data_IF_176806847903
#
_entry.id   IF_176806847903
#
_cell.length_a   1.000
_cell.length_b   1.000
_cell.length_c   1.000
_cell.angle_alpha   90.00
_cell.angle_beta   90.00
_cell.angle_gamma   90.00
#
_symmetry.space_group_name_H-M   'P 1'
#
loop_
_entity.id
_entity.type
_entity.pdbx_description
1 polymer ?
#
# COMPACT_ATOMS: atom_id res chain seq x y z
N UNK A 1 0.47 5.82 -13.73
CA UNK A 1 -0.16 4.92 -13.71
C UNK A 1 -1.75 5.37 -14.04
N UNK A 2 -2.71 5.17 -14.85
CA UNK A 2 -4.73 5.29 -14.01
C UNK A 2 -5.20 4.29 -13.24
N UNK A 3 -5.73 4.88 -12.21
CA UNK A 3 -6.40 4.53 -11.16
C UNK A 3 -7.50 3.38 -11.85
N UNK A 4 -7.63 2.49 -11.31
CA UNK A 4 -8.95 1.30 -11.67
C UNK A 4 -10.42 1.91 -11.56
N UNK A 5 -11.18 1.27 -12.28
CA UNK A 5 -12.43 1.58 -11.89
C UNK A 5 -13.09 1.69 -10.33
N UNK A 6 -12.27 0.31 -9.30
CA UNK A 6 -12.74 0.32 -8.15
C UNK A 6 -11.93 0.96 -7.14
N UNK A 7 -10.45 1.37 -7.36
CA UNK A 7 -9.94 2.46 -6.90
C UNK A 7 -10.91 4.28 -6.91
N UNK A 8 -10.99 4.45 -8.01
CA UNK A 8 -11.38 5.51 -8.13
C UNK A 8 -12.53 5.71 -7.65
N UNK A 9 -13.89 4.63 -7.29
CA UNK A 9 -15.26 4.45 -6.78
C UNK A 9 -14.65 4.70 -5.09
N UNK A 10 -13.53 4.04 -4.59
CA UNK A 10 -13.14 3.67 -3.40
C UNK A 10 -12.61 5.05 -2.74
N UNK A 11 -11.99 6.04 -3.82
CA UNK A 11 -11.12 7.52 -3.50
C UNK A 11 -13.00 7.95 -3.26
N UNK A 12 -13.54 8.23 -4.48
CA UNK A 12 -14.79 8.65 -4.65
C UNK A 12 -15.53 8.78 -2.75
N UNK A 13 -15.51 7.86 -2.13
CA UNK A 13 -16.29 7.53 -0.96
C UNK A 13 -15.03 7.70 -0.05
N UNK A 14 -13.86 8.38 -0.09
CA UNK A 14 -13.31 8.29 1.14
C UNK A 14 -13.63 9.33 1.71
N UNK A 15 -12.83 9.77 2.86
CA UNK A 15 -12.65 10.78 3.52
C UNK A 15 -11.58 11.90 3.27
N UNK A 16 -11.89 13.03 3.55
CA UNK A 16 -11.12 13.85 2.69
C UNK A 16 -10.59 14.73 4.28
N UNK A 17 -9.74 15.54 4.70
CA UNK A 17 -9.70 16.50 5.52
C UNK A 17 -9.09 17.54 4.16
N UNK A 18 -8.90 19.10 4.60
CA UNK A 18 -8.29 20.19 4.64
C UNK A 18 -6.85 19.84 3.83
N UNK A 19 -6.17 19.83 2.80
CA UNK A 19 -4.78 20.01 2.06
C UNK A 19 -4.58 20.62 1.06
N UNK A 20 -3.37 21.29 1.05
CA UNK A 20 -2.60 22.41 -0.10
C UNK A 20 -2.77 21.26 -1.42
N UNK A 21 -3.59 21.97 -2.37
CA UNK A 21 -3.73 21.14 -3.97
C UNK A 21 -3.21 22.18 -4.67
N UNK A 22 -3.24 23.56 -4.56
CA UNK A 22 -2.60 24.59 -5.62
C UNK A 22 -1.21 24.15 -5.73
N UNK A 23 -0.68 23.72 -7.02
CA UNK A 23 0.50 23.74 -7.87
C UNK A 23 1.67 25.29 -7.18
N UNK A 24 0.90 25.77 -7.44
CA UNK A 24 2.13 27.25 -6.79
C UNK A 24 2.11 26.72 -5.49
N UNK A 25 1.38 26.81 -4.80
CA UNK A 25 1.38 26.88 -2.97
C UNK A 25 2.04 25.33 -2.84
N UNK A 26 1.96 24.39 -3.24
CA UNK A 26 3.08 23.33 -3.28
C UNK A 26 4.45 24.17 -3.62
N UNK A 27 4.64 24.62 -4.85
CA UNK A 27 6.26 24.53 -5.37
C UNK A 27 6.67 25.75 -4.39
N UNK A 28 5.75 27.15 -3.70
CA UNK A 28 6.19 27.85 -2.29
C UNK A 28 6.92 26.73 -1.46
N UNK A 29 6.26 26.52 -0.73
CA UNK A 29 6.24 25.89 0.28
C UNK A 29 7.56 24.37 -0.01
N UNK A 30 7.96 24.09 -1.09
CA UNK A 30 9.59 23.71 -0.96
C UNK A 30 10.07 24.40 -0.80
N UNK A 31 10.04 25.19 -2.04
CA UNK A 31 10.82 26.58 -2.06
C UNK A 31 11.60 27.47 -0.46
N UNK A 32 10.41 27.51 0.13
CA UNK A 32 10.82 27.96 1.57
C UNK A 32 11.63 27.40 2.26
N UNK A 33 11.55 26.06 1.93
CA UNK A 33 12.72 25.01 2.61
C UNK A 33 14.06 24.92 1.79
N UNK A 34 14.20 25.78 1.03
CA UNK A 34 15.25 25.46 -0.17
C UNK A 34 15.40 24.06 -0.70
N UNK A 35 14.45 23.44 -1.22
CA UNK A 35 13.76 22.27 -1.84
C UNK A 35 13.44 21.96 -3.17
N UNK A 36 13.85 21.67 -4.15
CA UNK A 36 13.27 21.55 -5.36
C UNK A 36 11.65 20.46 -5.11
N UNK A 37 10.58 20.31 -5.73
CA UNK A 37 9.82 19.31 -5.28
C UNK A 37 9.94 18.67 -7.11
N UNK A 38 10.00 17.69 -7.24
CA UNK A 38 9.68 16.46 -8.26
C UNK A 38 7.92 16.12 -8.74
N UNK A 39 8.45 16.46 -9.98
CA UNK A 39 6.49 16.15 -10.72
C UNK A 39 5.69 14.98 -9.78
N UNK A 40 6.63 14.21 -8.76
CA UNK A 40 6.09 12.93 -8.54
C UNK A 40 5.12 13.38 -7.43
N UNK A 41 6.40 14.32 -6.33
CA UNK A 41 5.78 14.36 -5.03
C UNK A 41 4.47 15.41 -5.19
N UNK A 42 4.57 16.60 -6.34
CA UNK A 42 3.71 17.30 -6.88
C UNK A 42 2.12 16.53 -7.15
N UNK A 43 2.15 15.54 -7.70
CA UNK A 43 0.96 14.56 -8.25
C UNK A 43 0.30 14.11 -7.12
N UNK A 44 1.31 13.18 -5.97
CA UNK A 44 1.22 12.62 -4.68
C UNK A 44 0.37 13.64 -4.31
N UNK A 45 0.53 15.11 -4.22
CA UNK A 45 0.08 16.38 -3.09
C UNK A 45 -1.41 16.50 -3.51
N UNK A 46 -1.29 16.43 -4.79
CA UNK A 46 -2.25 17.01 -5.53
C UNK A 46 -3.49 15.82 -5.51
N UNK A 47 -3.14 14.73 -5.76
CA UNK A 47 -4.31 13.89 -5.94
C UNK A 47 -5.03 13.30 -4.74
N UNK A 48 -3.79 12.81 -3.33
CA UNK A 48 -4.43 12.21 -2.44
C UNK A 48 -3.94 13.17 -0.89
N UNK A 49 -3.61 14.40 -1.20
CA UNK A 49 -3.21 15.67 -0.13
C UNK A 49 -5.08 15.54 0.69
N UNK A 50 -4.51 15.20 1.75
CA UNK A 50 -6.18 14.82 2.73
C UNK A 50 -7.02 13.88 3.12
N UNK A 51 -6.16 13.09 2.11
CA UNK A 51 -6.80 11.32 1.75
C UNK A 51 -6.80 10.94 3.11
N UNK A 52 -7.72 10.67 3.74
CA UNK A 52 -7.87 10.19 5.01
C UNK A 52 -8.52 8.64 5.57
N UNK A 53 -7.83 7.48 5.93
CA UNK A 53 -8.09 6.06 6.01
C UNK A 53 -7.63 6.12 7.61
N UNK A 54 -7.97 5.18 8.30
CA UNK A 54 -8.08 4.55 9.84
C UNK A 54 -7.67 2.85 9.49
N UNK A 55 -6.56 3.32 10.49
CA UNK A 55 -5.76 2.39 11.03
C UNK A 55 -6.30 2.02 12.86
N UNK A 56 -7.63 0.77 12.53
CA UNK A 56 -8.10 0.62 13.57
C UNK A 56 -9.15 2.15 13.81
N UNK A 57 -8.83 3.10 15.00
CA UNK A 57 -9.22 4.19 15.37
C UNK A 57 -8.74 4.97 14.99
N UNK A 58 -7.59 5.27 14.53
CA UNK A 58 -6.60 6.22 14.58
C UNK A 58 -6.55 6.63 13.11
N UNK A 59 -7.47 8.13 12.28
CA UNK A 59 -6.87 8.43 10.97
C UNK A 59 -5.73 8.60 10.70
N UNK A 60 -5.16 8.07 9.77
CA UNK A 60 -4.11 8.29 8.62
C UNK A 60 -4.16 9.13 7.56
N UNK A 61 -3.53 10.92 7.95
CA UNK A 61 -3.83 11.87 6.68
C UNK A 61 -2.63 11.69 5.96
N UNK A 62 -3.29 11.64 4.45
CA UNK A 62 -1.76 11.77 3.90
C UNK A 62 -1.93 12.88 3.13
N UNK A 63 -0.37 13.36 3.02
CA UNK A 63 -0.23 14.97 2.27
C UNK A 63 1.18 15.04 2.63
N UNK A 64 1.95 15.73 2.20
CA UNK A 64 3.14 16.75 2.37
C UNK A 64 2.82 17.72 2.88
N UNK A 65 1.87 18.56 2.68
CA UNK A 65 1.56 19.86 3.09
C UNK A 65 -0.30 19.65 3.39
N UNK A 66 -0.34 19.92 4.89
CA UNK A 66 -1.33 19.83 5.86
C UNK A 66 -1.99 21.33 6.02
N UNK A 67 -3.16 21.77 5.61
CA UNK A 67 -3.93 23.26 6.11
C UNK A 67 -3.98 22.93 7.56
N UNK A 68 -3.67 24.02 8.23
CA UNK A 68 -4.39 24.30 9.91
C UNK A 68 -5.47 24.40 10.30
N UNK A 69 -6.26 23.61 11.15
CA UNK A 69 -5.68 22.14 12.10
C UNK A 69 -6.13 21.12 11.62
N UNK A 70 -5.45 20.34 10.96
CA UNK A 70 -5.55 19.16 10.69
C UNK A 70 -5.28 18.12 11.53
N UNK A 71 -4.51 18.21 12.70
CA UNK A 71 -4.93 18.06 13.97
C UNK A 71 -2.88 18.36 14.66
N UNK A 72 -2.67 19.38 15.39
CA UNK A 72 -1.16 19.70 15.47
C UNK A 72 -0.51 20.37 14.43
N UNK A 73 0.10 22.02 14.89
CA UNK A 73 0.88 22.54 13.52
C UNK A 73 2.47 21.45 13.36
N UNK A 74 2.43 21.17 12.27
CA UNK A 74 3.65 20.35 11.58
C UNK A 74 4.68 21.58 11.45
N UNK A 75 5.54 22.18 12.51
CA UNK A 75 6.67 22.74 12.76
C UNK A 75 7.16 21.99 11.20
N UNK A 76 7.36 22.65 9.78
CA UNK A 76 7.93 22.06 8.85
C UNK A 76 9.41 21.15 8.96
N UNK A 77 9.30 19.60 9.46
CA UNK A 77 10.38 19.00 9.19
C UNK A 77 11.00 18.74 8.19
N UNK A 78 12.12 19.11 8.17
CA UNK A 78 12.48 19.23 6.87
C UNK A 78 12.58 17.96 6.75
N UNK A 79 12.62 17.37 5.18
CA UNK A 79 12.25 15.70 5.52
C UNK A 79 13.91 15.10 5.63
N UNK A 80 13.51 14.36 5.86
CA UNK A 80 14.34 13.17 6.80
C UNK A 80 15.48 12.19 5.22
N UNK A 81 16.88 12.70 5.11
CA UNK A 81 17.51 12.08 4.57
C UNK A 81 18.16 10.39 5.05
N UNK A 82 17.80 9.91 4.33
CA UNK A 82 18.32 8.15 4.29
C UNK A 82 18.61 7.93 3.47
N UNK A 83 19.86 7.09 3.50
CA UNK A 83 20.51 5.86 2.86
C UNK A 83 20.16 4.77 2.97
N UNK A 84 19.75 4.08 1.95
CA UNK A 84 19.12 2.85 1.75
C UNK A 84 20.40 1.90 1.46
N UNK A 85 20.43 0.70 1.89
CA UNK A 85 21.57 -0.24 2.34
C UNK A 85 22.13 -0.63 0.98
N UNK A 86 21.24 -1.03 0.09
CA UNK A 86 21.51 -2.36 -0.88
C UNK A 86 21.99 -1.21 -2.46
N UNK A 87 22.04 0.28 -2.49
CA UNK A 87 22.11 0.80 -3.99
C UNK A 87 23.13 1.79 -3.66
N UNK A 88 23.56 2.51 -2.51
CA UNK A 88 24.86 3.44 -3.19
C UNK A 88 23.50 5.12 -3.27
N UNK A 89 22.10 4.42 -3.39
CA UNK A 89 21.19 5.46 -3.63
C UNK A 89 20.92 6.16 -2.39
N UNK A 90 20.90 7.85 -2.82
CA UNK A 90 20.77 8.96 -1.21
C UNK A 90 19.12 8.96 -1.67
N UNK A 91 18.17 8.33 -0.85
CA UNK A 91 17.02 9.20 -1.31
C UNK A 91 16.56 10.10 -0.04
N UNK A 92 15.64 10.87 -0.50
CA UNK A 92 15.68 11.79 0.64
C UNK A 92 14.12 11.36 0.58
N UNK A 93 13.46 11.43 1.90
CA UNK A 93 12.34 11.17 2.20
C UNK A 93 11.66 12.07 2.95
N UNK A 94 10.09 12.46 2.49
CA UNK A 94 9.17 13.20 2.87
C UNK A 94 8.44 12.33 3.76
N UNK A 95 8.06 12.92 4.50
CA UNK A 95 6.51 12.29 6.12
C UNK A 95 5.70 13.07 5.14
N UNK A 96 4.58 11.82 4.58
CA UNK A 96 3.31 12.01 3.94
C UNK A 96 2.11 11.86 4.49
N UNK A 97 2.27 11.29 6.19
CA UNK A 97 0.28 11.30 6.65
C UNK A 97 0.89 11.83 7.73
N UNK A 98 -0.30 12.90 8.52
CA UNK A 98 -0.92 13.52 9.70
C UNK A 98 -1.35 12.51 10.05
N UNK A 99 -0.63 11.99 11.58
CA UNK A 99 -1.34 10.80 12.27
C UNK A 99 -0.73 10.39 13.47
N UNK A 100 -1.42 9.62 14.53
CA UNK A 100 -1.00 9.47 16.12
C UNK A 100 -0.72 7.68 15.77
N UNK A 101 -0.41 7.21 14.83
CA UNK A 101 -0.47 5.72 14.79
C UNK A 101 1.06 5.40 14.79
N UNK A 102 1.24 4.42 15.50
CA UNK A 102 3.09 4.02 16.01
C UNK A 102 3.70 3.36 14.64
N UNK A 103 3.48 4.52 13.60
CA UNK A 103 4.33 4.24 12.32
C UNK A 103 4.27 5.59 11.67
N UNK A 104 5.85 5.26 10.90
CA UNK A 104 6.32 6.31 10.26
C UNK A 104 5.86 6.12 8.39
N UNK A 105 4.96 6.78 7.76
CA UNK A 105 4.74 7.05 6.63
C UNK A 105 5.67 8.28 5.80
N UNK A 106 5.97 7.56 5.15
CA UNK A 106 7.40 8.26 4.17
C UNK A 106 6.63 8.28 2.32
N UNK A 107 7.49 9.17 1.77
CA UNK A 107 7.16 9.22 0.27
C UNK A 107 8.46 9.58 -0.24
N UNK A 108 9.04 9.37 -0.95
CA UNK A 108 10.91 9.87 -1.60
C UNK A 108 10.12 10.17 -3.22
N UNK A 109 11.43 11.12 -3.88
CA UNK A 109 11.34 12.07 -4.23
C UNK A 109 10.93 11.41 -6.31
N UNK A 110 11.10 10.00 -6.03
CA UNK A 110 10.51 9.23 -6.92
C UNK A 110 8.84 9.08 -6.97
N UNK A 111 8.19 8.81 -5.91
CA UNK A 111 7.27 8.92 -5.86
C UNK A 111 6.76 7.11 -4.71
N UNK A 112 7.76 6.58 -4.43
CA UNK A 112 8.14 5.49 -3.78
C UNK A 112 7.52 5.80 -2.34
N UNK A 113 6.53 4.68 -1.85
CA UNK A 113 5.83 4.77 -0.70
C UNK A 113 6.45 4.14 0.07
N UNK A 114 6.58 4.21 1.52
CA UNK A 114 7.49 3.61 2.68
C UNK A 114 6.17 3.10 3.80
N UNK A 115 6.67 2.50 4.69
CA UNK A 115 5.85 2.66 5.93
C UNK A 115 7.28 1.82 6.93
N UNK A 116 7.41 2.22 8.00
CA UNK A 116 8.68 1.96 8.98
C UNK A 116 9.87 1.95 7.97
N UNK A 117 9.84 2.93 7.02
CA UNK A 117 11.15 2.76 5.59
C UNK A 117 11.43 1.49 5.30
N UNK A 118 10.04 1.13 5.12
CA UNK A 118 9.91 -0.32 4.14
C UNK A 118 9.70 -0.03 2.88
N UNK A 119 10.08 -0.14 1.76
CA UNK A 119 9.41 0.02 0.30
C UNK A 119 7.99 -0.96 0.40
N UNK A 120 6.78 -0.21 0.42
CA UNK A 120 5.64 -1.12 0.37
C UNK A 120 5.23 -0.97 -1.15
N UNK A 121 5.23 0.67 -2.02
CA UNK A 121 5.26 0.42 -3.13
C UNK A 121 6.20 1.27 -4.53
N UNK A 122 6.33 0.72 -5.59
CA UNK A 122 7.08 1.97 -6.09
C UNK A 122 6.00 3.44 -7.07
N UNK A 123 5.20 2.70 -6.53
CA UNK A 123 3.71 4.51 -6.88
C UNK A 123 3.00 4.40 -5.34
N UNK A 124 2.03 5.57 -5.43
CA UNK A 124 1.36 5.46 -4.49
C UNK A 124 -0.20 5.26 -4.76
N UNK A 125 -0.23 5.47 -6.27
CA UNK A 125 -1.76 4.98 -6.84
C UNK A 125 -1.72 3.17 -6.27
N UNK A 126 -0.34 2.28 -6.44
CA UNK A 126 -0.69 0.76 -5.82
C UNK A 126 -1.14 0.98 -4.83
N UNK A 127 -0.76 1.53 -3.36
CA UNK A 127 -1.20 1.57 -1.97
C UNK A 127 -2.69 2.08 -2.26
N UNK A 128 -3.41 2.95 -2.80
CA UNK A 128 -4.53 3.29 -3.57
C UNK A 128 -5.47 1.79 -3.74
N UNK A 129 -4.76 1.51 -5.04
CA UNK A 129 -5.53 -0.25 -5.07
C UNK A 129 -6.03 -0.84 -4.09
N UNK A 130 -4.56 -1.23 -3.64
CA UNK A 130 -4.63 -2.27 -2.21
C UNK A 130 -5.72 -2.46 -1.32
N UNK A 131 -6.08 -1.07 -1.00
CA UNK A 131 -6.82 -0.52 0.16
C UNK A 131 -8.74 -0.24 -0.70
N UNK A 132 -8.18 -0.06 -1.76
CA UNK A 132 -9.41 -0.69 -2.50
C UNK A 132 -9.84 -1.78 -3.01
N UNK A 133 -9.17 -2.95 -2.97
CA UNK A 133 -9.79 -4.00 -2.94
C UNK A 133 -9.61 -4.92 -1.35
N UNK A 134 -8.95 -4.08 -0.74
CA UNK A 134 -9.42 -4.14 0.94
C UNK A 134 -10.52 -4.49 1.61
N UNK A 135 -11.62 -2.83 0.59
CA UNK A 135 -12.62 -2.69 1.37
C UNK A 135 -13.80 -3.13 0.25
N UNK A 136 -13.61 -3.67 -0.62
CA UNK A 136 -14.16 -4.44 -1.43
C UNK A 136 -14.35 -6.07 -0.88
N UNK A 137 -13.04 -5.97 -0.88
CA UNK A 137 -13.26 -7.67 0.10
C UNK A 137 -14.06 -7.91 1.29
N UNK A 138 -13.64 -6.56 2.40
CA UNK A 138 -14.32 -6.45 3.47
C UNK A 138 -15.71 -5.91 3.18
N UNK A 139 -16.21 -6.28 2.52
CA UNK A 139 -18.16 -5.65 1.79
C UNK A 139 -18.19 -6.83 1.36
N UNK A 140 -17.36 -7.40 0.64
CA UNK A 140 -17.86 -9.09 0.03
C UNK A 140 -18.40 -10.24 1.13
N UNK A 141 -18.28 -11.51 0.53
CA UNK A 141 -18.98 -12.39 1.62
C UNK A 141 -17.35 -13.12 1.13
N UNK A 142 -16.47 -12.87 0.92
CA UNK A 142 -15.21 -13.32 1.19
C UNK A 142 -15.16 -14.10 2.84
N UNK A 143 -14.36 -14.88 2.75
CA UNK A 143 -14.13 -15.77 4.06
C UNK A 143 -12.76 -16.06 4.01
N UNK A 144 -11.78 -15.73 4.73
CA UNK A 144 -10.57 -16.45 5.15
C UNK A 144 -10.20 -17.96 5.04
N UNK A 145 -9.96 -18.36 4.14
CA UNK A 145 -10.03 -20.23 4.32
C UNK A 145 -8.35 -20.81 4.18
N UNK A 146 -7.40 -19.86 4.04
CA UNK A 146 -5.95 -20.28 3.99
C UNK A 146 -5.29 -19.06 4.74
N UNK A 147 -4.54 -19.47 5.11
CA UNK A 147 -3.48 -17.80 5.39
C UNK A 147 -1.96 -18.85 6.02
N UNK A 148 -1.21 -18.37 5.74
CA UNK A 148 0.36 -18.50 5.44
C UNK A 148 1.04 -17.63 6.00
N UNK A 149 2.04 -17.58 7.11
CA UNK A 149 2.72 -16.35 7.41
C UNK A 149 4.04 -16.43 7.52
N UNK A 150 5.32 -15.99 7.42
CA UNK A 150 6.86 -16.21 7.38
C UNK A 150 6.90 -15.84 8.78
N UNK A 151 7.82 -16.59 9.73
CA UNK A 151 7.68 -16.25 11.27
C UNK A 151 9.08 -15.01 11.13
N UNK A 152 8.56 -13.85 11.68
CA UNK A 152 8.97 -12.50 11.43
C UNK A 152 9.64 -12.74 12.73
N UNK A 153 10.15 -13.84 13.48
CA UNK A 153 10.80 -13.93 14.38
C UNK A 153 12.42 -14.33 13.70
N UNK A 154 12.28 -15.21 13.31
CA UNK A 154 12.72 -16.27 12.32
C UNK A 154 13.37 -15.86 10.23
N UNK A 155 12.62 -15.31 10.25
CA UNK A 155 12.80 -15.00 8.56
C UNK A 155 12.64 -13.72 8.81
N UNK A 156 13.32 -12.80 8.79
CA UNK A 156 13.25 -11.37 9.27
C UNK A 156 13.74 -10.24 7.26
N UNK A 157 14.36 -11.28 6.70
CA UNK A 157 14.73 -11.01 5.20
C UNK A 157 14.02 -11.94 4.08
N UNK A 158 13.18 -12.90 4.69
CA UNK A 158 12.59 -13.68 3.66
C UNK A 158 11.13 -13.39 2.93
N UNK A 159 11.01 -13.44 1.50
CA UNK A 159 10.04 -13.27 1.27
C UNK A 159 9.17 -14.01 0.40
N UNK A 160 7.81 -14.30 0.26
CA UNK A 160 7.14 -15.34 -0.53
C UNK A 160 7.26 -15.71 -1.46
N UNK A 161 8.29 -17.05 -2.03
CA UNK A 161 9.19 -17.40 -3.19
C UNK A 161 7.55 -16.99 -4.48
N UNK A 162 8.25 -16.73 -5.12
CA UNK A 162 7.17 -16.01 -6.96
C UNK A 162 6.90 -17.39 -7.33
N UNK A 163 8.13 -18.66 -7.38
CA UNK A 163 7.95 -19.98 -7.75
C UNK A 163 6.74 -20.32 -6.96
N UNK A 164 6.80 -20.71 -5.51
CA UNK A 164 5.46 -20.98 -5.14
C UNK A 164 4.51 -20.28 -5.46
N UNK A 165 4.51 -18.97 -5.16
CA UNK A 165 3.37 -18.31 -5.78
C UNK A 165 2.62 -18.44 -7.09
N UNK A 166 3.70 -18.80 -7.90
CA UNK A 166 3.11 -18.89 -9.62
C UNK A 166 2.77 -20.41 -9.94
N UNK A 167 3.16 -21.25 -8.88
CA UNK A 167 2.43 -22.52 -8.96
C UNK A 167 1.21 -22.44 -8.36
N UNK A 168 0.75 -22.14 -6.59
CA UNK A 168 -0.11 -22.05 -6.24
C UNK A 168 -1.53 -21.42 -6.96
N UNK A 169 -1.38 -19.94 -8.37
CA UNK A 169 -2.30 -19.23 -8.71
C UNK A 169 -2.37 -20.29 -9.87
N UNK A 170 -1.40 -21.12 -10.41
CA UNK A 170 -1.79 -22.07 -11.56
C UNK A 170 -2.50 -23.14 -11.58
N UNK A 171 -2.30 -23.75 -10.25
CA UNK A 171 -2.94 -24.92 -9.38
C UNK A 171 -4.42 -24.83 -9.51
N UNK A 172 -5.00 -23.07 -8.65
CA UNK A 172 -5.86 -23.41 -8.48
C UNK A 172 -6.64 -22.10 -9.56
N UNK A 173 -6.14 -22.40 -10.70
CA UNK A 173 -6.88 -21.80 -12.14
C UNK A 173 -7.12 -20.37 -11.95
N UNK A 174 -6.44 -19.26 -11.35
CA UNK A 174 -6.41 -18.07 -10.55
C UNK A 174 -6.10 -17.47 -12.15
N UNK A 175 -6.39 -16.12 -12.21
CA UNK A 175 -6.05 -15.12 -13.12
C UNK A 175 -5.64 -14.00 -11.78
N UNK A 176 -4.84 -12.74 -12.64
CA UNK A 176 -4.17 -11.47 -11.97
C UNK A 176 -5.49 -10.82 -12.29
N UNK A 177 -5.98 -10.30 -10.86
CA UNK A 177 -6.78 -8.93 -11.20
C UNK A 177 -6.49 -7.94 -11.89
N UNK A 178 -7.37 -7.85 -12.91
CA UNK A 178 -6.64 -6.87 -13.99
C UNK A 178 -6.78 -5.12 -12.97
N UNK A 179 -5.95 -4.39 -13.73
CA UNK A 179 -5.66 -3.24 -12.91
C UNK A 179 -4.60 -3.07 -11.91
N UNK A 180 -4.16 -4.15 -11.25
CA UNK A 180 -2.96 -4.33 -10.62
C UNK A 180 -1.72 -3.93 -11.17
N UNK A 181 -1.02 -2.58 -10.67
CA UNK A 181 0.47 -2.79 -10.84
C UNK A 181 1.70 -3.96 -11.00
N UNK A 182 2.39 -3.70 -11.36
CA UNK A 182 3.24 -5.18 -10.93
C UNK A 182 4.16 -4.90 -9.41
N UNK A 183 4.36 -3.98 -9.21
CA UNK A 183 4.85 -3.59 -7.62
C UNK A 183 3.99 -4.16 -6.33
N UNK A 184 2.42 -4.53 -6.75
CA UNK A 184 1.37 -5.07 -6.07
C UNK A 184 1.70 -6.82 -5.85
N UNK A 185 2.16 -7.02 -4.58
CA UNK A 185 1.92 -7.54 -3.74
C UNK A 185 0.20 -8.53 -4.22
N UNK A 186 0.54 -9.44 -4.65
CA UNK A 186 -0.42 -10.22 -5.93
C UNK A 186 -1.75 -9.82 -5.60
N UNK A 187 -2.63 -9.81 -6.22
CA UNK A 187 -3.65 -10.50 -6.25
C UNK A 187 -4.56 -10.92 -7.26
N UNK A 188 -5.07 -12.80 -7.35
CA UNK A 188 -5.32 -13.23 -8.30
C UNK A 188 -6.76 -14.54 -7.86
N UNK A 189 -7.95 -14.28 -8.72
CA UNK A 189 -8.97 -14.76 -8.76
C UNK A 189 -9.38 -15.60 -9.29
N UNK A 190 -10.25 -16.76 -9.50
CA UNK A 190 -11.55 -17.40 -10.48
C UNK A 190 -12.74 -16.97 -10.30
N UNK A 191 -13.30 -15.85 -9.47
CA UNK A 191 -14.54 -15.61 -9.50
C UNK A 191 -14.96 -16.06 -8.28
N UNK A 192 -14.66 -17.63 -7.44
CA UNK A 192 -14.87 -18.45 -6.22
C UNK A 192 -13.86 -18.32 -5.05
N UNK A 193 -12.49 -17.99 -6.08
CA UNK A 193 -11.20 -18.07 -4.49
C UNK A 193 -10.34 -16.56 -5.01
N UNK A 194 -10.07 -15.98 -4.25
CA UNK A 194 -9.20 -15.34 -4.73
C UNK A 194 -8.14 -15.48 -3.62
N UNK A 195 -6.69 -15.03 -4.09
CA UNK A 195 -5.41 -15.31 -3.21
C UNK A 195 -4.81 -14.12 -2.88
N UNK A 196 -4.57 -13.48 -1.87
CA UNK A 196 -3.70 -12.09 -1.35
C UNK A 196 -2.01 -12.62 -1.33
N UNK A 197 -1.22 -12.58 -2.36
CA UNK A 197 0.09 -12.07 -1.94
C UNK A 197 0.30 -11.49 -0.78
N UNK A 198 1.01 -11.39 0.07
CA UNK A 198 2.04 -10.59 0.76
C UNK A 198 3.09 -10.52 0.35
N UNK A 199 4.25 -9.71 1.12
CA UNK A 199 5.70 -9.76 0.90
C UNK A 199 5.97 -10.97 2.00
N UNK A 200 5.83 -11.11 3.16
CA UNK A 200 5.50 -11.80 3.72
C UNK A 200 4.13 -13.28 4.04
N UNK A 201 3.35 -12.96 3.50
CA UNK A 201 2.00 -13.93 3.49
C UNK A 201 1.32 -14.45 2.36
N UNK A 202 0.74 -15.00 2.41
CA UNK A 202 -0.62 -15.66 1.01
C UNK A 202 -1.54 -15.71 2.11
N UNK A 203 -2.79 -15.07 1.70
CA UNK A 203 -3.78 -15.16 1.98
C UNK A 203 -4.70 -15.89 1.18
N UNK A 204 -5.57 -16.60 1.38
CA UNK A 204 -6.74 -17.52 0.49
C UNK A 204 -7.84 -17.08 1.26
N UNK A 205 -8.88 -16.55 0.06
CA UNK A 205 -10.45 -16.20 0.18
C UNK A 205 -11.01 -16.78 -0.52
N UNK A 206 -12.48 -17.40 -0.08
CA UNK A 206 -13.65 -17.64 -0.43
C UNK A 206 -15.07 -17.26 -0.30
N UNK A 207 -15.60 -17.21 -1.68
CA UNK A 207 -17.14 -16.60 -1.33
C UNK A 207 -18.03 -17.85 -0.98
N UNK A 208 -17.79 -19.18 -1.48
CA UNK A 208 -18.24 -20.13 -1.50
C UNK A 208 -17.74 -21.33 -0.60
N UNK A 209 -18.05 -22.93 -0.61
CA UNK A 209 -17.65 -24.41 -0.36
C UNK A 209 -16.61 -24.68 -0.80
N UNK A 210 -15.45 -24.36 0.48
CA UNK A 210 -13.62 -24.47 0.78
C UNK A 210 -14.17 -26.40 0.22
N UNK A 211 -13.28 -26.85 -0.66
CA UNK A 211 -12.95 -28.08 -1.07
C UNK A 211 -11.98 -28.76 0.12
N UNK A 212 -11.65 -30.06 0.70
CA UNK A 212 -10.58 -30.65 0.97
C UNK A 212 -9.44 -30.58 0.34
N UNK A 213 -9.97 -30.92 -1.31
CA UNK A 213 -9.30 -31.07 -2.05
C UNK A 213 -7.87 -29.81 -2.36
N UNK A 214 -8.44 -28.57 -2.12
CA UNK A 214 -8.55 -27.46 -2.12
C UNK A 214 -7.32 -27.20 -1.42
N UNK A 215 -7.28 -27.28 -0.13
CA UNK A 215 -6.91 -26.92 1.22
C UNK A 215 -5.72 -27.92 0.92
N UNK A 216 -5.60 -28.95 1.06
CA UNK A 216 -4.04 -30.03 0.60
C UNK A 216 -3.30 -29.48 -0.43
N UNK A 217 -3.81 -28.99 -1.56
CA UNK A 217 -3.58 -28.12 -2.39
C UNK A 217 -2.37 -27.54 -1.71
N UNK A 218 -2.98 -26.16 -1.76
CA UNK A 218 -2.55 -24.86 -0.50
C UNK A 218 -1.24 -25.30 0.31
N UNK A 219 -1.67 -26.17 1.54
CA UNK A 219 -0.78 -27.00 2.13
C UNK A 219 0.75 -27.81 1.39
N UNK A 220 -0.03 -28.39 0.19
CA UNK A 220 1.37 -28.53 -0.45
C UNK A 220 2.73 -27.99 -0.66
N UNK A 221 1.93 -26.49 -1.12
CA UNK A 221 2.96 -25.60 -1.57
C UNK A 221 3.43 -24.69 -0.55
N UNK A 222 2.45 -24.66 0.31
CA UNK A 222 2.59 -23.31 1.82
C UNK A 222 2.23 -24.12 2.99
N UNK A 223 3.13 -25.36 3.34
CA UNK A 223 2.91 -25.97 4.45
C UNK A 223 2.67 -24.69 6.23
N UNK A 224 2.00 -25.01 6.54
CA UNK A 224 1.69 -24.61 8.27
C UNK A 224 2.57 -25.58 8.67
N UNK A 225 3.66 -24.95 9.73
CA UNK A 225 4.61 -25.53 10.79
C UNK A 225 3.31 -25.60 12.03
#
# INVERSE_FOLDING_TARGET
MGLSNRANRFLANAKWKNSVHDEKDICHAFDAVKLIPTEKLIDFQKRYGGLTIYAYLEPIVYGILHQAPSRGAFANETGLIITEAEDDIVARHFACADTLYQETFTIDEDGRYYEGFELKCNHFETHVESMAMLEQVKKGKWKIVYEFELDVYRDCYETIDWKQYGELVKRLGLKKVEDFPDDVISWDTNGEILVWRKADAVIVLSEGSWKQEEQELVEEIFPKE
#
